data_IF_500579841280
#
_entry.id   IF_500579841280
#
_cell.length_a   1.000
_cell.length_b   1.000
_cell.length_c   1.000
_cell.angle_alpha   90.00
_cell.angle_beta   90.00
_cell.angle_gamma   90.00
#
_symmetry.space_group_name_H-M   'P 1'
#
loop_
_entity.id
_entity.type
_entity.pdbx_description
1 polymer ?
#
# COMPACT_ATOMS: atom_id res chain seq x y z
N UNK A 1 -10.34 -24.27 5.71
CA UNK A 1 -10.45 -22.91 4.47
C UNK A 1 -11.35 -23.49 3.85
N UNK A 2 -12.64 -23.06 3.55
CA UNK A 2 -14.03 -23.58 3.40
C UNK A 2 -14.36 -23.58 1.69
N UNK A 3 -13.81 -22.39 1.39
CA UNK A 3 -14.44 -22.08 0.10
C UNK A 3 -13.29 -21.00 -0.62
N UNK A 4 -13.13 -21.09 -1.92
CA UNK A 4 -12.00 -20.68 -2.53
C UNK A 4 -12.56 -19.68 -3.98
N UNK A 5 -12.95 -18.93 -4.35
CA UNK A 5 -13.66 -18.17 -5.16
C UNK A 5 -12.40 -17.57 -6.16
N UNK A 6 -12.62 -17.56 -7.50
CA UNK A 6 -11.63 -17.07 -7.88
C UNK A 6 -12.36 -15.47 -9.03
N UNK A 7 -11.79 -14.55 -8.43
CA UNK A 7 -12.14 -12.99 -8.06
C UNK A 7 -11.73 -12.48 -9.66
N UNK A 8 -12.37 -12.20 -10.82
CA UNK A 8 -12.23 -11.66 -11.67
C UNK A 8 -12.34 -9.95 -11.61
N UNK A 9 -11.19 -9.79 -11.32
CA UNK A 9 -10.90 -8.76 -10.61
C UNK A 9 -9.37 -7.65 -11.10
N UNK A 10 -9.27 -6.45 -11.67
CA UNK A 10 -7.84 -5.68 -11.90
C UNK A 10 -7.02 -6.41 -13.20
N UNK A 11 -5.97 -6.43 -12.99
CA UNK A 11 -4.76 -6.45 -14.00
C UNK A 11 -4.19 -8.39 -13.31
N UNK A 12 -4.24 -8.44 -12.35
CA UNK A 12 -3.72 -9.60 -11.39
C UNK A 12 -4.70 -10.85 -11.05
N UNK A 13 -4.41 -12.25 -10.99
CA UNK A 13 -4.83 -13.16 -10.05
C UNK A 13 -5.01 -13.12 -9.13
N UNK A 14 -6.52 -13.05 -8.46
CA UNK A 14 -7.04 -13.18 -7.26
C UNK A 14 -8.01 -13.71 -6.79
N UNK A 15 -8.18 -14.40 -5.27
CA UNK A 15 -9.11 -15.22 -4.95
C UNK A 15 -9.90 -14.43 -3.88
N UNK A 16 -11.02 -14.71 -3.28
CA UNK A 16 -11.95 -14.75 -2.60
C UNK A 16 -11.24 -15.84 -1.72
N UNK A 17 -11.36 -15.76 -0.08
CA UNK A 17 -11.32 -16.85 0.93
C UNK A 17 -12.05 -17.08 2.29
N UNK A 18 -13.04 -17.98 2.56
CA UNK A 18 -13.32 -17.77 3.46
C UNK A 18 -12.53 -18.43 4.64
N UNK A 19 -12.09 -17.77 5.74
CA UNK A 19 -11.36 -18.09 6.86
C UNK A 19 -12.45 -18.31 8.05
N UNK A 20 -13.70 -18.30 7.85
CA UNK A 20 -14.30 -19.06 8.75
C UNK A 20 -14.84 -18.04 9.93
N UNK A 21 -16.18 -17.77 10.63
CA UNK A 21 -16.34 -16.94 11.43
C UNK A 21 -16.56 -15.77 10.90
N UNK A 22 -17.42 -16.05 9.77
CA UNK A 22 -17.41 -14.71 8.83
C UNK A 22 -15.69 -13.70 8.52
N UNK A 23 -14.57 -14.08 9.01
CA UNK A 23 -13.81 -13.50 7.93
C UNK A 23 -13.55 -14.07 6.61
N UNK A 24 -13.57 -12.72 5.53
CA UNK A 24 -13.04 -13.11 4.27
C UNK A 24 -11.45 -12.39 4.62
N UNK A 25 -10.83 -13.20 3.23
CA UNK A 25 -10.00 -12.72 2.72
C UNK A 25 -9.49 -12.63 1.24
N UNK A 26 -8.64 -11.80 1.07
CA UNK A 26 -8.11 -11.81 -0.61
C UNK A 26 -6.94 -12.23 -0.56
N UNK A 27 -6.78 -13.53 -1.76
CA UNK A 27 -5.28 -14.12 -2.13
C UNK A 27 -4.82 -13.60 -3.15
N UNK A 28 -3.71 -12.94 -3.01
CA UNK A 28 -2.78 -13.00 -4.12
C UNK A 28 -1.82 -13.86 -4.38
N UNK A 29 -2.12 -14.92 -5.32
CA UNK A 29 -0.78 -15.83 -5.43
C UNK A 29 0.41 -15.15 -6.32
N UNK A 30 1.64 -15.61 -6.04
CA UNK A 30 2.76 -15.05 -6.81
C UNK A 30 2.46 -15.14 -8.11
N UNK A 31 2.95 -14.28 -9.08
CA UNK A 31 2.96 -14.69 -10.79
C UNK A 31 3.04 -15.63 -11.26
N UNK A 32 4.08 -16.36 -10.77
CA UNK A 32 4.18 -17.58 -11.35
C UNK A 32 3.56 -18.86 -11.09
N UNK A 33 2.55 -18.48 -10.81
CA UNK A 33 1.62 -19.30 -10.23
C UNK A 33 -0.31 -19.30 -11.17
N UNK A 34 -0.48 -18.21 -11.99
CA UNK A 34 -1.12 -17.77 -12.84
C UNK A 34 -1.45 -17.87 -14.01
N UNK A 35 -2.96 -18.51 -14.12
CA UNK A 35 -3.73 -19.35 -15.26
C UNK A 35 -3.25 -18.58 -16.83
N UNK A 36 -3.63 -17.44 -16.29
CA UNK A 36 -3.50 -16.28 -17.95
C UNK A 36 -2.68 -15.28 -17.29
N UNK A 37 -1.50 -15.84 -17.83
CA UNK A 37 -0.59 -15.11 -17.91
C UNK A 37 -0.74 -13.77 -18.94
N UNK A 38 -1.62 -12.68 -18.75
CA UNK A 38 -2.25 -12.05 -19.57
C UNK A 38 -1.37 -11.25 -19.78
N UNK A 39 -1.04 -10.68 -20.97
CA UNK A 39 -0.15 -9.54 -21.59
C UNK A 39 0.05 -8.37 -21.03
N UNK A 40 1.33 -8.06 -20.30
CA UNK A 40 1.06 -6.78 -19.51
C UNK A 40 2.71 -7.20 -18.79
N UNK A 41 2.89 -6.27 -19.28
CA UNK A 41 4.51 -6.21 -18.93
C UNK A 41 5.00 -5.86 -17.89
N UNK A 42 4.07 -5.82 -16.76
CA UNK A 42 4.33 -5.44 -15.54
C UNK A 42 4.16 -6.80 -14.48
N UNK A 43 3.96 -8.31 -14.87
CA UNK A 43 3.87 -9.07 -13.86
C UNK A 43 4.77 -9.31 -13.52
N UNK A 44 6.13 -9.06 -13.46
CA UNK A 44 7.16 -9.14 -12.60
C UNK A 44 7.46 -8.12 -11.49
N UNK A 45 6.81 -7.01 -11.79
CA UNK A 45 6.18 -5.54 -10.70
C UNK A 45 5.08 -6.06 -10.03
N UNK A 46 4.16 -6.47 -10.30
CA UNK A 46 2.95 -6.82 -9.37
C UNK A 46 2.93 -7.90 -8.78
N UNK A 47 3.23 -7.84 -7.23
CA UNK A 47 4.25 -8.92 -6.15
C UNK A 47 3.30 -9.49 -5.29
N UNK A 48 3.22 -10.73 -4.58
CA UNK A 48 2.70 -10.68 -3.96
C UNK A 48 3.49 -10.35 -2.64
N UNK A 49 4.95 -10.38 -2.61
CA UNK A 49 5.85 -9.77 -1.47
C UNK A 49 5.91 -8.27 -1.29
N UNK A 50 5.15 -7.64 -2.29
CA UNK A 50 4.89 -6.21 -2.25
C UNK A 50 3.74 -5.78 -1.32
N UNK A 51 3.07 -6.74 -1.13
CA UNK A 51 1.80 -6.82 -0.64
C UNK A 51 1.79 -7.02 0.85
N UNK A 52 3.04 -8.23 1.13
CA UNK A 52 3.81 -8.53 2.79
C UNK A 52 4.61 -7.14 3.26
N UNK A 53 5.39 -6.38 2.09
CA UNK A 53 5.79 -5.40 2.48
C UNK A 53 5.16 -4.31 2.64
N UNK A 54 4.26 -3.88 2.38
CA UNK A 54 3.31 -2.92 2.04
C UNK A 54 3.04 -2.83 3.59
N UNK A 55 2.33 -4.06 4.28
CA UNK A 55 2.05 -4.31 5.68
C UNK A 55 3.07 -4.52 6.79
N UNK A 56 4.28 -4.65 6.17
CA UNK A 56 5.48 -4.70 7.09
C UNK A 56 5.82 -3.15 7.47
N UNK A 57 5.86 -2.62 6.35
CA UNK A 57 6.21 -0.97 6.52
C UNK A 57 5.22 -0.51 7.40
N UNK A 58 3.43 -0.54 6.97
CA UNK A 58 3.05 -0.05 7.92
C UNK A 58 3.06 -0.17 9.34
N UNK A 59 3.10 -1.23 10.06
CA UNK A 59 3.40 -1.96 11.39
C UNK A 59 5.00 -1.15 11.79
N UNK A 60 5.95 -1.00 11.04
CA UNK A 60 6.76 -0.37 11.61
C UNK A 60 6.55 1.28 11.31
N UNK A 61 6.20 2.03 10.98
CA UNK A 61 5.87 2.86 10.82
C UNK A 61 4.58 3.66 11.97
N UNK A 62 3.96 2.25 12.77
CA UNK A 62 2.69 2.61 13.14
C UNK A 62 1.69 3.48 12.33
N UNK A 63 1.62 2.97 11.15
CA UNK A 63 0.57 3.56 10.18
C UNK A 63 -0.84 3.74 10.64
N UNK A 64 -0.96 1.77 10.64
CA UNK A 64 -2.65 1.74 11.04
C UNK A 64 -3.48 1.75 9.68
N UNK A 65 -2.99 1.50 8.63
CA UNK A 65 -3.79 1.78 7.66
C UNK A 65 -3.68 0.90 6.38
N UNK A 66 -2.49 -0.56 6.71
CA UNK A 66 -2.36 -1.38 5.74
C UNK A 66 -4.01 -3.03 6.41
N UNK A 67 -4.22 -3.46 5.89
CA UNK A 67 -4.77 -4.39 6.22
C UNK A 67 -4.41 -5.69 6.75
N UNK A 68 -4.34 -6.60 7.42
CA UNK A 68 -3.69 -7.65 8.29
C UNK A 68 -3.51 -8.43 6.85
N UNK A 69 -1.73 -8.61 6.71
CA UNK A 69 -1.71 -9.28 5.48
C UNK A 69 -0.29 -10.19 5.61
N UNK A 70 -0.14 -11.66 5.06
CA UNK A 70 0.34 -12.78 5.50
C UNK A 70 1.13 -13.76 4.88
N UNK A 71 2.07 -13.74 4.72
CA UNK A 71 2.31 -14.97 3.33
C UNK A 71 1.17 -16.59 3.38
N UNK A 72 0.77 -16.98 2.98
CA UNK A 72 -0.08 -18.43 2.75
C UNK A 72 0.89 -18.97 1.85
N UNK A 73 0.14 -20.32 2.17
CA UNK A 73 -0.16 -21.71 0.75
C UNK A 73 -1.48 -21.70 0.62
N UNK A 74 -2.13 -21.93 -0.28
CA UNK A 74 -3.33 -22.15 -0.67
C UNK A 74 -3.27 -22.66 -2.27
N UNK A 75 -3.80 -24.57 -1.49
CA UNK A 75 -3.89 -25.31 -2.76
C UNK A 75 -2.60 -25.68 -3.62
N UNK A 76 -1.28 -25.44 -3.07
CA UNK A 76 -0.15 -25.81 -3.88
C UNK A 76 0.76 -24.27 -4.26
N UNK A 77 -0.31 -23.06 -4.14
CA UNK A 77 0.43 -22.11 -4.93
C UNK A 77 0.47 -20.36 -3.27
N UNK A 78 1.96 -20.31 -3.52
CA UNK A 78 2.42 -19.53 -2.44
C UNK A 78 1.63 -17.73 -2.97
N UNK A 79 1.47 -17.03 -2.07
CA UNK A 79 1.00 -15.70 -2.23
C UNK A 79 0.99 -15.01 -1.07
N UNK A 80 0.42 -13.39 -1.30
CA UNK A 80 -0.17 -12.72 0.07
C UNK A 80 -1.51 -13.07 0.33
N UNK A 81 -1.82 -13.38 1.66
CA UNK A 81 -3.33 -13.11 2.22
C UNK A 81 -3.53 -11.96 3.16
N UNK A 82 -4.69 -11.11 2.55
CA UNK A 82 -4.59 -9.76 3.44
C UNK A 82 -6.37 -10.09 3.34
N UNK A 83 -6.46 -10.01 5.05
CA UNK A 83 -8.21 -9.71 5.31
C UNK A 83 -8.66 -8.87 4.98
N UNK A 84 -10.26 -9.22 4.18
CA UNK A 84 -11.06 -8.41 3.81
C UNK A 84 -11.26 -7.52 4.29
N UNK A 85 -11.92 -5.93 4.04
CA UNK A 85 -12.02 -5.03 5.17
C UNK A 85 -13.31 -4.81 4.04
N UNK A 86 -15.00 -4.87 4.74
CA UNK A 86 -15.94 -3.98 4.59
C UNK A 86 -15.86 -2.42 4.48
N UNK A 87 -15.67 -1.88 3.38
CA UNK A 87 -15.36 -0.44 3.62
C UNK A 87 -16.64 0.28 3.18
N UNK A 88 -16.75 1.38 3.82
CA UNK A 88 -17.76 2.39 3.61
C UNK A 88 -18.07 2.89 2.59
N UNK A 89 -19.58 2.67 1.84
CA UNK A 89 -19.89 2.63 0.51
C UNK A 89 -19.96 4.02 -0.11
N UNK A 90 -20.03 4.52 1.04
CA UNK A 90 -19.81 6.03 0.12
C UNK A 90 -19.31 7.44 1.41
N UNK A 91 -18.38 6.69 2.27
CA UNK A 91 -17.33 7.56 3.03
C UNK A 91 -16.80 8.86 2.15
N UNK A 92 -17.52 9.89 1.53
CA UNK A 92 -16.87 10.52 1.09
C UNK A 92 -15.79 11.53 2.42
N UNK A 93 -14.54 11.51 2.27
CA UNK A 93 -13.88 12.10 3.09
C UNK A 93 -13.89 13.69 4.05
N UNK A 94 -14.44 13.00 5.37
CA UNK A 94 -14.77 13.92 6.62
C UNK A 94 -13.86 14.93 6.83
N UNK A 95 -13.81 16.08 6.08
CA UNK A 95 -12.32 17.26 6.68
C UNK A 95 -13.18 17.16 7.85
N UNK A 96 -12.10 17.67 9.35
CA UNK A 96 -12.00 17.56 10.24
C UNK A 96 -11.64 19.23 10.52
N UNK A 97 -12.86 19.93 10.30
CA UNK A 97 -12.50 21.50 10.69
C UNK A 97 -11.65 22.07 11.63
N UNK A 98 -11.52 21.37 12.70
CA UNK A 98 -10.61 22.23 13.27
C UNK A 98 -9.33 22.25 13.14
N UNK A 99 -8.74 21.60 12.13
CA UNK A 99 -7.44 20.94 11.82
C UNK A 99 -6.77 21.03 10.35
N UNK A 100 -7.65 21.30 9.49
CA UNK A 100 -7.67 21.49 8.07
C UNK A 100 -6.66 20.27 7.54
N UNK A 101 -6.75 19.00 8.60
CA UNK A 101 -6.39 17.66 8.10
C UNK A 101 -7.12 16.72 7.22
N UNK A 102 -7.18 16.30 6.56
CA UNK A 102 -7.92 14.69 5.72
C UNK A 102 -7.09 14.09 5.84
N UNK A 103 -8.04 13.03 6.19
CA UNK A 103 -7.28 11.66 6.47
C UNK A 103 -6.73 10.94 5.92
N UNK A 104 -6.87 11.39 4.20
CA UNK A 104 -6.42 11.25 2.71
C UNK A 104 -5.34 11.73 2.72
N UNK A 105 -4.49 12.72 3.77
CA UNK A 105 -3.39 13.33 3.53
C UNK A 105 -2.55 12.50 4.26
N UNK A 106 -2.59 11.98 5.08
CA UNK A 106 -2.02 10.50 5.69
C UNK A 106 -1.90 9.26 4.81
N UNK A 107 -2.62 8.94 4.29
CA UNK A 107 -2.70 8.00 3.21
C UNK A 107 -1.53 8.99 1.72
N UNK A 108 -1.46 9.93 1.32
CA UNK A 108 -0.95 10.59 0.56
C UNK A 108 0.64 10.52 1.19
N UNK A 109 1.04 11.06 2.23
CA UNK A 109 2.64 10.88 2.83
C UNK A 109 2.61 9.44 2.76
N UNK A 110 2.25 8.41 3.21
CA UNK A 110 2.56 6.71 3.48
C UNK A 110 2.52 6.60 1.77
N UNK A 111 1.82 6.68 1.01
CA UNK A 111 2.15 6.34 -0.38
C UNK A 111 3.24 7.06 -1.10
N UNK A 112 3.44 7.99 -0.53
CA UNK A 112 4.93 8.75 -0.61
C UNK A 112 5.86 8.18 -0.04
N UNK A 113 5.69 7.69 0.86
CA UNK A 113 7.07 6.10 1.61
C UNK A 113 7.18 5.23 1.14
N UNK A 114 6.13 4.89 0.68
CA UNK A 114 5.99 3.60 -0.22
C UNK A 114 6.63 3.41 -1.42
N UNK A 115 6.16 4.62 -2.36
CA UNK A 115 6.67 4.90 -3.54
C UNK A 115 5.34 4.11 -4.69
N UNK A 116 4.29 4.18 -4.34
CA UNK A 116 2.83 3.82 -5.21
C UNK A 116 2.63 4.53 -5.96
N UNK A 117 2.23 4.20 -6.87
CA UNK A 117 1.42 4.92 -8.00
C UNK A 117 0.34 4.91 -8.62
N UNK A 118 0.04 3.68 -7.87
CA UNK A 118 -1.76 2.54 -8.15
C UNK A 118 -2.87 3.40 -7.30
N UNK A 119 -3.10 4.70 -6.61
CA UNK A 119 -3.70 5.48 -6.06
C UNK A 119 -4.94 6.04 -6.66
N UNK A 120 -5.77 5.17 -7.10
CA UNK A 120 -6.89 5.25 -8.39
C UNK A 120 -8.20 5.47 -7.30
N UNK A 121 -9.30 5.98 -7.47
CA UNK A 121 -10.26 6.51 -6.47
C UNK A 121 -10.61 5.01 -5.88
N UNK A 122 -10.94 3.95 -6.68
CA UNK A 122 -11.08 2.34 -6.13
C UNK A 122 -9.90 2.07 -4.98
N UNK A 123 -9.08 2.70 -5.21
CA UNK A 123 -8.14 1.92 -4.20
C UNK A 123 -7.60 3.47 -3.22
N UNK A 124 -8.65 4.01 -2.81
CA UNK A 124 -8.66 4.99 -1.26
C UNK A 124 -10.20 4.51 -0.80
N UNK A 125 -9.94 3.26 -0.36
CA UNK A 125 -11.41 3.11 0.18
C UNK A 125 -10.92 3.54 1.89
N UNK A 126 -12.44 3.43 2.48
CA UNK A 126 -12.47 4.74 3.96
C UNK A 126 -12.94 3.29 4.98
N UNK A 127 -13.19 3.25 6.08
CA UNK A 127 -12.94 2.57 6.90
C UNK A 127 -13.50 3.16 8.40
N UNK A 128 -15.12 3.39 8.68
CA UNK A 128 -15.42 4.06 9.74
C UNK A 128 -14.29 5.79 9.75
N UNK A 129 -14.40 6.32 8.56
CA UNK A 129 -13.65 7.83 7.95
C UNK A 129 -12.31 7.84 8.79
N UNK A 130 -11.55 6.24 8.56
CA UNK A 130 -9.92 5.79 8.02
C UNK A 130 -9.64 5.92 7.06
N UNK A 131 -8.41 6.14 6.20
CA UNK A 131 -7.99 5.69 5.09
C UNK A 131 -7.37 4.18 4.87
N UNK A 132 -8.44 3.41 4.63
CA UNK A 132 -7.41 1.83 4.29
C UNK A 132 -6.38 1.77 2.87
N UNK A 133 -5.20 1.51 3.21
CA UNK A 133 -3.78 1.54 2.35
C UNK A 133 -4.01 -0.05 1.55
N UNK A 134 -4.67 -0.42 0.74
CA UNK A 134 -5.17 -1.17 -0.06
C UNK A 134 -4.09 -1.42 -1.06
N UNK A 135 -3.94 -2.43 -1.94
CA UNK A 135 -3.10 -3.19 -3.19
C UNK A 135 -1.80 -2.36 -3.58
N UNK A 136 -1.57 -3.08 -2.39
CA UNK A 136 0.13 -2.46 -2.45
C UNK A 136 1.21 -3.06 -3.70
N UNK A 137 0.38 -3.86 -4.02
CA UNK A 137 1.11 -5.22 -5.27
C UNK A 137 1.99 -4.00 -6.20
N UNK A 138 2.05 -2.63 -6.32
CA UNK A 138 2.52 -2.01 -6.87
C UNK A 138 3.78 -0.91 -6.18
N UNK A 139 3.46 -0.84 -4.79
CA UNK A 139 4.56 -0.37 -4.05
C UNK A 139 5.82 -0.52 -4.50
N UNK A 140 7.03 0.34 -4.10
CA UNK A 140 8.18 -0.05 -3.74
C UNK A 140 8.75 0.48 -5.20
N UNK A 141 8.20 0.33 -6.46
CA UNK A 141 9.17 0.46 -7.56
C UNK A 141 9.99 1.77 -7.89
N UNK A 142 11.52 1.65 -7.99
CA UNK A 142 12.20 2.44 -7.98
C UNK A 142 11.85 3.53 -9.10
N UNK A 143 11.47 3.28 -9.87
CA UNK A 143 11.02 4.12 -11.09
C UNK A 143 9.20 3.49 -11.79
N UNK A 144 8.45 4.52 -12.04
CA UNK A 144 7.05 4.17 -12.29
C UNK A 144 7.01 3.37 -13.80
N UNK A 145 6.45 2.12 -13.97
CA UNK A 145 6.43 1.57 -14.54
C UNK A 145 5.96 2.71 -15.99
N UNK A 146 5.95 2.06 -17.48
CA UNK A 146 5.58 2.99 -18.64
C UNK A 146 4.06 2.65 -18.79
N UNK A 147 3.32 3.21 -18.09
CA UNK A 147 1.72 2.83 -18.33
C UNK A 147 1.35 2.93 -19.71
N UNK A 148 1.01 2.65 -20.81
CA UNK A 148 0.41 3.05 -21.65
C UNK A 148 -0.98 2.44 -21.75
N UNK A 149 -2.03 3.57 -20.78
CA UNK A 149 -3.21 2.66 -20.92
C UNK A 149 -3.85 4.44 -20.36
N UNK A 150 -3.25 5.59 -20.52
CA UNK A 150 -3.84 7.08 -20.62
C UNK A 150 -4.28 7.16 -19.31
N UNK A 151 -4.49 6.65 -18.65
CA UNK A 151 -4.02 6.79 -16.74
C UNK A 151 -2.96 7.35 -16.72
N UNK A 152 -3.27 8.77 -16.81
CA UNK A 152 -2.22 9.52 -16.08
C UNK A 152 -1.92 9.19 -14.73
N UNK A 153 -0.63 8.74 -14.30
CA UNK A 153 -0.35 8.31 -13.31
C UNK A 153 -0.24 9.20 -12.04
N UNK A 154 -0.92 8.88 -11.16
CA UNK A 154 -1.20 10.59 -9.49
C UNK A 154 0.67 10.79 -10.16
N UNK A 155 1.18 12.14 -9.64
CA UNK A 155 2.36 12.16 -9.76
C UNK A 155 2.93 11.13 -8.50
N UNK A 156 3.72 10.51 -9.18
CA UNK A 156 4.48 9.54 -8.13
C UNK A 156 5.05 10.26 -6.57
N UNK A 157 4.95 9.89 -5.48
CA UNK A 157 5.61 10.11 -4.19
C UNK A 157 6.88 11.01 -4.95
N UNK A 158 7.52 11.01 -5.33
CA UNK A 158 8.80 11.49 -5.83
C UNK A 158 8.58 12.90 -6.56
N UNK A 159 7.13 13.02 -7.36
CA UNK A 159 6.47 13.82 -8.09
C UNK A 159 5.79 14.82 -6.71
N UNK A 160 5.49 14.63 -5.65
CA UNK A 160 4.96 15.94 -5.02
C UNK A 160 6.20 16.82 -4.87
N UNK A 161 5.87 17.94 -5.48
CA UNK A 161 6.59 19.23 -5.58
C UNK A 161 6.73 19.79 -4.09
N UNK A 162 5.60 19.54 -3.13
CA UNK A 162 5.24 20.18 -1.60
C UNK A 162 4.98 19.04 -0.82
N UNK A 163 5.63 18.10 -0.25
CA UNK A 163 5.24 17.64 0.58
C UNK A 163 5.08 18.65 2.34
N UNK A 164 5.60 19.69 2.21
CA UNK A 164 5.46 20.65 3.48
C UNK A 164 3.69 20.88 3.80
N UNK A 165 3.29 21.00 2.89
CA UNK A 165 1.94 21.39 2.80
C UNK A 165 0.95 20.43 4.02
N UNK A 166 1.43 19.22 4.12
CA UNK A 166 0.62 18.50 5.02
C UNK A 166 0.89 17.90 6.12
N UNK A 167 1.77 19.10 6.77
CA UNK A 167 2.51 19.09 8.02
C UNK A 167 1.47 18.20 9.56
N UNK A 168 0.24 18.27 9.23
CA UNK A 168 -0.36 17.46 9.85
C UNK A 168 -0.29 16.02 9.97
N UNK A 169 -0.36 15.23 8.61
CA UNK A 169 -0.23 14.40 8.36
C UNK A 169 1.57 13.53 8.27
N UNK A 170 2.03 14.41 8.38
CA UNK A 170 3.76 14.19 8.49
C UNK A 170 3.53 14.06 9.98
N UNK A 171 3.05 15.08 10.94
CA UNK A 171 3.21 14.49 12.50
C UNK A 171 2.55 13.27 12.89
N UNK A 172 1.59 12.71 12.18
CA UNK A 172 0.82 11.51 12.54
C UNK A 172 1.48 10.56 12.79
N UNK A 173 2.79 10.31 11.85
CA UNK A 173 3.77 8.70 11.72
C UNK A 173 4.67 9.39 12.83
N UNK A 174 4.60 7.67 13.28
CA UNK A 174 5.60 7.59 14.52
C UNK A 174 6.25 6.73 14.48
N UNK A 175 7.98 6.81 15.13
CA UNK A 175 8.79 5.50 15.03
C UNK A 175 9.36 5.21 13.68
N UNK A 176 9.40 6.49 12.76
CA UNK A 176 10.05 6.64 11.53
C UNK A 176 11.56 6.47 11.51
N UNK A 177 11.92 5.22 12.21
CA UNK A 177 13.52 4.79 12.32
C UNK A 177 13.92 3.72 11.04
N UNK A 178 14.91 4.67 10.37
CA UNK A 178 15.33 3.96 8.76
C UNK A 178 15.58 2.62 9.13
N UNK A 179 16.42 2.13 10.61
CA UNK A 179 17.17 1.08 10.80
C UNK A 179 15.55 -0.52 11.06
N UNK A 180 14.67 -0.08 11.71
CA UNK A 180 13.60 -0.40 11.89
C UNK A 180 12.91 -1.06 10.70
N UNK A 181 12.67 -0.12 10.25
CA UNK A 181 11.62 -0.11 7.87
C UNK A 181 12.24 -0.79 7.11
N UNK A 182 13.80 -0.56 7.46
CA UNK A 182 15.25 -1.54 6.78
C UNK A 182 14.89 -3.21 7.42
N UNK A 183 14.85 -3.61 8.41
CA UNK A 183 14.58 -4.53 8.68
C UNK A 183 13.48 -5.42 8.49
N UNK A 184 12.38 -4.88 8.71
CA UNK A 184 10.33 -4.80 8.09
C UNK A 184 10.89 -4.96 6.74
N UNK A 185 11.02 -4.24 5.50
CA UNK A 185 10.69 -4.60 4.24
C UNK A 185 11.89 -5.67 3.70
N UNK A 186 13.29 -5.15 4.23
CA UNK A 186 14.46 -6.28 3.16
C UNK A 186 13.72 -7.94 2.86
N UNK A 187 13.02 -8.40 3.77
CA UNK A 187 12.53 -9.66 3.44
C UNK A 187 11.72 -10.02 2.49
N UNK A 188 11.03 -8.89 1.74
CA UNK A 188 10.39 -8.96 0.60
C UNK A 188 10.87 -8.10 -0.38
N UNK A 189 11.79 -7.57 -0.40
CA UNK A 189 12.33 -6.41 -1.58
C UNK A 189 13.47 -6.18 -1.89
N UNK A 190 13.75 -6.05 -2.98
CA UNK A 190 15.04 -5.96 -3.28
C UNK A 190 16.06 -4.66 -3.08
N UNK A 191 17.29 -5.09 -2.54
CA UNK A 191 18.39 -4.00 -2.03
C UNK A 191 17.76 -2.59 -2.32
N UNK A 192 17.71 -1.96 -3.60
CA UNK A 192 17.59 -0.95 -4.51
C UNK A 192 16.27 -0.45 -3.90
N UNK A 193 14.84 -1.37 -3.79
CA UNK A 193 13.66 -0.89 -3.44
C UNK A 193 13.70 -0.30 -2.11
N UNK A 194 14.21 -1.40 -0.93
CA UNK A 194 14.50 -0.86 0.16
C UNK A 194 15.41 0.66 0.17
N UNK A 195 16.21 1.02 -0.62
CA UNK A 195 17.21 2.22 -0.48
C UNK A 195 16.31 2.84 -0.77
N UNK A 196 15.39 3.25 -1.69
CA UNK A 196 14.58 4.30 -2.50
C UNK A 196 13.29 3.96 -1.30
N UNK A 197 12.65 3.16 -0.92
CA UNK A 197 11.93 3.76 0.62
C UNK A 197 12.56 4.81 1.58
N UNK A 198 13.42 3.91 1.44
CA UNK A 198 14.64 4.94 2.74
C UNK A 198 14.70 6.33 2.64
N UNK A 199 15.23 6.37 1.31
CA UNK A 199 15.48 8.34 0.66
C UNK A 199 14.26 8.94 1.15
N UNK A 200 12.96 8.46 0.82
CA UNK A 200 11.44 9.08 0.84
C UNK A 200 11.04 9.25 2.32
N UNK A 201 11.63 8.00 3.13
CA UNK A 201 11.08 7.53 4.48
C UNK A 201 12.03 9.14 5.16
N UNK A 202 13.40 9.38 4.96
CA UNK A 202 14.69 10.35 5.35
C UNK A 202 13.71 11.81 4.80
N UNK A 203 13.10 11.48 3.92
CA UNK A 203 12.63 13.23 4.07
C UNK A 203 11.45 13.46 4.42
N UNK A 204 10.78 12.54 4.31
CA UNK A 204 9.11 12.87 6.05
C UNK A 204 9.91 13.36 6.82
N UNK A 205 11.33 12.30 7.10
CA UNK A 205 11.99 12.59 8.77
C UNK A 205 12.27 14.16 8.75
N UNK A 206 12.84 14.32 7.03
CA UNK A 206 13.17 16.39 7.49
C UNK A 206 12.17 17.03 7.37
N UNK A 207 11.25 16.95 6.66
CA UNK A 207 9.53 17.75 6.97
C UNK A 207 8.85 17.67 7.90
N UNK A 208 9.33 16.74 8.42
CA UNK A 208 8.67 16.44 9.83
C UNK A 208 9.30 17.57 10.96
N UNK A 209 10.95 17.06 10.48
CA UNK A 209 11.39 18.14 11.87
C UNK A 209 10.81 19.70 11.46
N UNK A 210 10.52 19.87 10.45
CA UNK A 210 10.55 21.45 9.74
C UNK A 210 9.47 21.46 10.60
N UNK A 211 7.85 21.09 10.12
CA UNK A 211 6.37 21.05 10.65
C UNK A 211 6.54 21.44 12.19
N UNK A 212 7.29 20.77 12.71
CA UNK A 212 7.25 20.90 14.19
C UNK A 212 8.08 22.01 14.62
N UNK A 213 8.45 22.84 13.72
CA UNK A 213 9.05 24.29 14.98
C UNK A 213 8.08 25.08 14.92
N UNK A 214 7.88 25.70 15.73
CA UNK A 214 7.01 26.89 16.54
C UNK A 214 6.57 27.55 15.72
#
# INVERSE_FOLDING_TARGET
MREKEFAKSGSSEVYFVDLGRGVRAVFKPSPKFWRARRIMPFHDDASAERELAGHAFDRAVSGHMVPVTVKRKIDGMEGSLQVWVNFDEAADSAVSAASNFRAEDRLTVMDYMMGTHDRSPANRPMLKGAPVAIDQGLAFIGKAPHYSFGIKAPPSATEISDLSKYGAALRSFRDLDPEKIRSAISPFLKAEEVEQCLLRVKKVIELRAEAMKP
#
